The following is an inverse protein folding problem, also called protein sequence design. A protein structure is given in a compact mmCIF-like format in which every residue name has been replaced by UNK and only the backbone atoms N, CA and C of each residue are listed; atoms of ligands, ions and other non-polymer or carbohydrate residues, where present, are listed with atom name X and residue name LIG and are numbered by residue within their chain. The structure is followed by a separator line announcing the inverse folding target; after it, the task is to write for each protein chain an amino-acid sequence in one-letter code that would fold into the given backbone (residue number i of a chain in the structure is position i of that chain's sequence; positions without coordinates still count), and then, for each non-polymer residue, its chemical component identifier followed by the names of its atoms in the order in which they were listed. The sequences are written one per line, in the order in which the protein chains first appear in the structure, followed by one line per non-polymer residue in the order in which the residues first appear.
data_IF_561521037022
#
_entry.id   IF_561521037022
#
_cell.length_a   1.000
_cell.length_b   1.000
_cell.length_c   1.000
_cell.angle_alpha   90.00
_cell.angle_beta   90.00
_cell.angle_gamma   90.00
#
_symmetry.space_group_name_H-M   'P 1'
#
loop_
_entity.id
_entity.type
_entity.pdbx_description
1 polymer ?
#
# COMPACT_ATOMS: atom_id res chain seq x y z
N UNK A 1 1.09 -4.06 -20.07
CA UNK A 1 0.91 -4.99 -18.70
C UNK A 1 0.45 -4.22 -17.72
N UNK A 2 -0.41 -4.64 -17.09
CA UNK A 2 -1.18 -4.28 -15.82
C UNK A 2 0.31 -3.15 -14.58
N UNK A 3 -0.23 -1.93 -14.02
CA UNK A 3 0.76 -1.61 -13.45
C UNK A 3 0.40 -1.94 -11.92
N UNK A 4 0.92 -2.42 -11.36
CA UNK A 4 0.52 -3.45 -10.24
C UNK A 4 1.35 -2.74 -8.91
N UNK A 5 0.03 -1.60 -8.04
CA UNK A 5 0.34 -1.68 -6.40
C UNK A 5 -0.34 -2.25 -5.51
N UNK A 6 1.02 -2.40 -4.72
CA UNK A 6 0.83 -3.21 -3.38
C UNK A 6 0.57 -2.26 -2.44
N UNK A 7 -0.63 -2.83 -1.84
CA UNK A 7 -1.08 -2.30 -0.73
C UNK A 7 -0.77 -3.62 0.83
N UNK A 8 -0.16 -2.82 2.17
CA UNK A 8 -0.13 -4.23 2.98
C UNK A 8 -0.03 -2.75 4.11
N UNK A 9 0.26 -3.89 5.22
CA UNK A 9 0.60 -3.52 6.51
C UNK A 9 0.96 -4.13 7.21
N UNK A 10 2.05 -3.77 8.03
CA UNK A 10 3.25 -3.99 8.86
C UNK A 10 2.92 -3.74 10.07
N UNK A 11 3.25 -5.05 11.60
CA UNK A 11 2.86 -4.83 12.59
C UNK A 11 1.56 -3.64 13.27
N UNK A 12 1.50 -3.31 14.15
CA UNK A 12 0.53 -2.77 14.91
C UNK A 12 1.15 -1.06 15.28
N UNK A 13 1.33 -0.23 14.51
CA UNK A 13 1.35 1.28 14.91
C UNK A 13 1.02 2.51 15.92
N UNK A 14 1.45 2.00 16.97
CA UNK A 14 0.20 3.02 18.14
C UNK A 14 0.27 4.51 17.83
N UNK A 15 1.70 5.01 17.63
CA UNK A 15 2.13 6.52 17.54
C UNK A 15 2.63 6.74 16.25
N UNK A 16 1.81 6.26 15.21
CA UNK A 16 2.25 6.52 14.08
C UNK A 16 2.82 6.07 13.10
N UNK A 17 3.24 7.22 11.93
CA UNK A 17 4.85 6.16 11.09
C UNK A 17 5.86 6.32 11.91
N UNK A 18 6.59 4.84 12.06
CA UNK A 18 7.87 4.83 12.50
C UNK A 18 8.85 3.71 11.53
N UNK A 19 10.23 3.80 11.55
CA UNK A 19 10.98 3.50 10.84
C UNK A 19 10.62 1.64 10.95
N UNK A 20 10.47 1.29 12.50
CA UNK A 20 10.69 0.07 12.90
C UNK A 20 9.32 -0.98 12.17
N UNK A 21 7.96 -0.21 11.49
CA UNK A 21 6.98 -0.62 11.01
C UNK A 21 6.79 -0.17 9.32
N UNK A 22 7.69 0.46 8.56
CA UNK A 22 8.09 1.24 6.87
C UNK A 22 8.12 -0.40 6.56
N UNK A 23 7.37 -0.18 4.88
CA UNK A 23 7.27 -1.34 3.77
C UNK A 23 8.81 -1.68 3.33
N UNK A 24 9.70 -0.05 3.63
CA UNK A 24 10.44 0.18 2.42
C UNK A 24 11.24 -1.09 2.79
N UNK A 25 11.84 -1.66 3.62
CA UNK A 25 12.72 -2.63 3.61
C UNK A 25 11.74 -4.05 3.01
N UNK A 26 10.40 -4.23 3.04
CA UNK A 26 9.87 -5.44 2.59
C UNK A 26 9.77 -4.81 0.53
N UNK A 27 9.83 -3.65 0.51
CA UNK A 27 9.54 -3.24 -1.06
C UNK A 27 11.08 -3.91 -1.49
N UNK A 28 12.33 -3.71 -1.13
CA UNK A 28 14.03 -4.17 -1.55
C UNK A 28 13.55 -5.36 -1.51
N UNK A 29 13.09 -6.12 -0.26
CA UNK A 29 13.30 -7.70 -0.46
C UNK A 29 12.17 -8.61 -1.56
N UNK A 30 10.98 -7.52 -1.94
CA UNK A 30 10.02 -8.13 -2.74
C UNK A 30 10.82 -7.96 -4.01
N UNK A 31 11.68 -7.18 -4.32
CA UNK A 31 12.17 -6.55 -5.40
C UNK A 31 13.06 -7.98 -5.66
N UNK A 32 13.85 -8.32 -4.72
CA UNK A 32 14.74 -9.71 -4.68
C UNK A 32 14.08 -10.58 -4.97
N UNK A 33 12.73 -10.99 -4.88
CA UNK A 33 12.16 -12.30 -4.81
C UNK A 33 11.57 -12.26 -6.47
N UNK A 34 11.58 -11.04 -6.65
CA UNK A 34 10.58 -11.11 -8.05
C UNK A 34 11.50 -10.94 -8.91
N UNK A 35 12.62 -10.69 -9.06
CA UNK A 35 13.53 -10.53 -9.98
C UNK A 35 13.81 -9.27 -10.81
N UNK A 36 13.00 -8.57 -9.98
CA UNK A 36 12.70 -7.23 -11.03
C UNK A 36 12.31 -6.29 -9.85
N UNK A 37 12.54 -4.68 -10.53
CA UNK A 37 12.88 -3.75 -9.52
C UNK A 37 11.11 -3.32 -8.66
N UNK A 38 11.03 -3.01 -7.62
CA UNK A 38 9.68 -2.57 -6.76
C UNK A 38 9.77 -1.34 -6.59
N UNK A 39 9.15 -0.20 -6.82
CA UNK A 39 9.56 0.87 -6.22
C UNK A 39 8.67 0.98 -5.25
N UNK A 40 9.40 2.06 -4.40
CA UNK A 40 8.43 2.63 -2.95
C UNK A 40 7.68 4.17 -2.70
N UNK A 41 6.48 4.06 -2.40
CA UNK A 41 6.57 5.12 -2.22
C UNK A 41 5.98 5.67 -0.47
N UNK A 42 6.44 6.52 -0.06
CA UNK A 42 6.63 7.22 1.45
C UNK A 42 5.52 7.13 2.04
N UNK A 43 4.27 7.16 1.58
CA UNK A 43 2.70 6.75 2.02
C UNK A 43 1.99 7.01 1.09
N UNK A 44 1.06 5.98 1.68
CA UNK A 44 -0.51 5.14 0.52
C UNK A 44 -1.08 6.40 0.18
N UNK A 45 -1.53 7.13 0.62
CA UNK A 45 -2.23 8.28 -0.14
C UNK A 45 -1.89 9.36 -0.34
N UNK A 46 -2.19 10.65 -0.74
CA UNK A 46 -2.00 11.69 -1.00
C UNK A 46 -0.90 11.86 -2.13
N UNK A 47 0.14 13.14 -2.08
CA UNK A 47 0.81 13.78 -3.05
C UNK A 47 1.91 12.26 -3.14
N UNK A 48 2.26 11.89 -2.32
CA UNK A 48 3.27 10.65 -2.54
C UNK A 48 3.08 9.43 -3.07
N UNK A 49 1.76 8.76 -2.85
CA UNK A 49 1.57 7.91 -3.55
C UNK A 49 1.12 8.23 -5.15
N UNK A 50 0.62 9.79 -5.33
CA UNK A 50 -0.36 9.86 -6.63
C UNK A 50 1.10 10.21 -7.84
N UNK A 51 2.36 10.94 -6.72
CA UNK A 51 3.15 11.20 -7.52
C UNK A 51 4.24 10.03 -8.42
N UNK A 52 4.11 8.74 -7.23
CA UNK A 52 4.64 7.37 -7.30
C UNK A 52 3.96 6.85 -7.97
N UNK A 53 2.44 6.62 -8.34
CA UNK A 53 1.82 5.96 -9.23
C UNK A 53 2.17 6.46 -10.36
N UNK A 54 2.20 7.69 -10.94
CA UNK A 54 1.92 8.54 -12.03
C UNK A 54 3.43 8.35 -12.70
N UNK A 55 4.66 8.24 -12.03
CA UNK A 55 5.85 7.35 -12.44
C UNK A 55 5.72 6.01 -12.84
N UNK A 56 5.00 5.48 -12.96
CA UNK A 56 5.29 3.98 -13.05
C UNK A 56 4.24 3.57 -14.59
N UNK A 57 5.35 2.84 -15.39
CA UNK A 57 5.09 2.43 -16.35
C UNK A 57 3.99 0.95 -16.50
N UNK A 58 3.63 0.41 -17.60
CA UNK A 58 3.50 -0.79 -17.71
C UNK A 58 4.00 -1.57 -17.37
N UNK A 59 3.69 -2.98 -16.15
CA UNK A 59 4.13 -3.72 -16.07
C UNK A 59 5.36 -3.51 -14.80
N UNK A 60 5.45 -1.80 -14.30
CA UNK A 60 5.86 -2.11 -13.30
C UNK A 60 5.06 -2.47 -11.75
N UNK A 61 5.73 -2.18 -11.35
CA UNK A 61 5.16 -2.66 -9.34
C UNK A 61 5.81 -1.54 -8.49
N UNK A 62 4.83 -1.28 -7.65
CA UNK A 62 4.97 -0.19 -6.51
C UNK A 62 4.33 -0.69 -5.24
N UNK A 63 4.83 -0.35 -4.07
CA UNK A 63 5.07 -1.05 -2.89
C UNK A 63 3.90 0.50 -1.86
N UNK A 64 3.12 0.73 -1.62
CA UNK A 64 2.94 2.30 -0.58
C UNK A 64 3.55 1.45 0.30
N UNK A 65 3.89 2.91 1.33
CA UNK A 65 3.58 2.66 2.66
C UNK A 65 2.49 1.86 3.71
N UNK A 66 2.81 1.71 5.13
CA UNK A 66 2.30 0.87 5.31
C UNK A 66 0.81 1.30 5.80
N UNK A 67 -0.11 0.54 5.39
CA UNK A 67 -1.92 1.27 5.36
C UNK A 67 -2.15 1.70 6.86
N UNK A 68 -1.79 0.99 8.00
CA UNK A 68 -1.94 1.21 9.23
C UNK A 68 -1.02 2.36 9.56
N UNK A 69 -0.38 3.48 9.44
CA UNK A 69 0.10 4.58 9.10
C UNK A 69 -1.11 5.05 9.88
N UNK A 70 -1.95 5.24 8.97
CA UNK A 70 -3.65 5.81 8.78
C UNK A 70 -4.03 5.26 9.75
N UNK A 71 -4.35 6.17 10.90
CA UNK A 71 -5.72 4.95 11.90
C UNK A 71 -6.85 5.15 11.24
N UNK A 72 -7.24 5.99 10.13
CA UNK A 72 -8.56 5.79 9.40
C UNK A 72 -8.65 4.18 8.72
N UNK A 73 -7.46 3.73 8.56
CA UNK A 73 -7.43 1.96 7.86
C UNK A 73 -8.04 0.80 8.57
N UNK A 74 -7.93 0.89 10.35
CA UNK A 74 -8.90 0.42 11.23
C UNK A 74 -10.18 0.36 11.48
N UNK A 75 -10.08 1.72 11.18
CA UNK A 75 -11.98 2.43 11.15
C UNK A 75 -12.75 2.06 9.86
N UNK A 76 -12.18 1.75 8.75
CA UNK A 76 -13.04 1.46 7.44
C UNK A 76 -13.56 2.96 7.47
N UNK A 77 -12.91 4.34 7.36
CA UNK A 77 -13.30 5.35 7.31
C UNK A 77 -13.34 5.62 5.37
N UNK A 78 -14.79 6.28 4.98
CA UNK A 78 -15.07 5.86 3.89
C UNK A 78 -14.39 6.98 2.73
N UNK A 79 -14.07 8.00 3.72
CA UNK A 79 -12.77 9.42 2.82
C UNK A 79 -11.54 8.44 2.64
N UNK A 80 -10.82 7.59 3.78
CA UNK A 80 -9.43 7.16 3.26
C UNK A 80 -9.77 6.04 2.12
N UNK A 81 -10.59 4.98 2.31
CA UNK A 81 -10.98 4.17 0.99
C UNK A 81 -11.15 4.85 -0.05
N UNK A 82 -11.50 6.50 -0.31
CA UNK A 82 -11.86 6.79 -1.50
C UNK A 82 -10.42 7.51 -1.54
N UNK A 83 -9.55 7.86 -1.55
CA UNK A 83 -8.13 8.06 -1.33
C UNK A 83 -7.24 7.00 -1.90
N UNK A 84 -7.20 5.88 -1.38
CA UNK A 84 -6.83 4.65 -1.39
C UNK A 84 -7.07 4.19 -3.00
N UNK A 85 -8.35 4.12 -3.30
CA UNK A 85 -9.31 3.58 -4.85
C UNK A 85 -8.52 4.42 -5.91
N UNK A 86 -8.62 5.95 -5.16
CA UNK A 86 -7.93 7.22 -5.99
C UNK A 86 -6.28 6.71 -7.17
N UNK A 87 -6.22 6.00 -6.35
CA UNK A 87 -4.39 5.26 -6.85
C UNK A 87 -4.91 4.24 -8.34
N UNK A 88 -5.71 3.50 -8.31
CA UNK A 88 -5.89 2.51 -9.13
C UNK A 88 -7.47 2.06 -9.98
N UNK A 89 -7.42 1.66 -10.61
CA UNK A 89 -8.99 1.26 -11.95
C UNK A 89 -9.59 0.14 -10.92
N UNK A 90 -8.51 -1.17 -10.53
CA UNK A 90 -8.95 -2.05 -10.49
C UNK A 90 -8.93 -2.55 -9.27
N UNK A 91 -9.57 -3.37 -7.88
CA UNK A 91 -9.16 -3.77 -6.37
C UNK A 91 -8.88 -5.29 -6.64
N UNK A 92 -7.86 -6.07 -6.44
CA UNK A 92 -7.29 -7.20 -6.06
C UNK A 92 -7.22 -7.65 -4.21
N UNK A 93 -8.18 -8.50 -4.23
CA UNK A 93 -7.54 -9.18 -2.66
C UNK A 93 -7.15 -10.38 -3.10
N UNK A 94 -5.98 -10.11 -2.37
CA UNK A 94 -5.33 -11.27 -2.31
C UNK A 94 -4.46 -11.68 -0.61
N UNK A 95 -5.21 -10.94 0.36
CA UNK A 95 -4.80 -11.01 1.40
C UNK A 95 -5.53 -11.87 2.34
N UNK A 96 -6.06 -13.03 2.19
CA UNK A 96 -7.25 -13.70 3.15
C UNK A 96 -6.72 -13.61 4.31
N UNK A 97 -5.79 -13.71 5.17
CA UNK A 97 -5.43 -13.60 6.40
C UNK A 97 -5.61 -12.44 7.32
N UNK A 98 -5.93 -11.28 5.92
CA UNK A 98 -6.78 -9.84 6.57
C UNK A 98 -8.03 -9.57 6.54
N UNK A 99 -8.55 -10.58 5.52
CA UNK A 99 -10.00 -10.22 5.11
C UNK A 99 -11.02 -10.74 5.70
N UNK A 100 -10.90 -11.30 7.34
CA UNK A 100 -11.25 -10.85 8.32
C UNK A 100 -12.16 -10.08 8.92
N UNK A 101 -11.22 -9.00 8.54
CA UNK A 101 -11.06 -7.77 9.16
C UNK A 101 -11.93 -6.70 8.22
N UNK A 102 -13.08 -5.72 8.85
CA UNK A 102 -13.40 -4.57 8.32
C UNK A 102 -12.50 -3.15 8.46
N UNK A 103 -11.77 -3.50 7.39
CA UNK A 103 -10.56 -2.24 7.08
C UNK A 103 -10.64 -1.65 5.96
N UNK A 104 -10.55 -0.65 5.65
CA UNK A 104 -9.93 -0.10 4.30
C UNK A 104 -10.04 -0.51 3.23
N UNK A 105 -8.38 -0.99 3.29
CA UNK A 105 -8.02 -1.89 2.08
C UNK A 105 -8.20 -3.43 2.02
N UNK A 106 -9.34 -3.66 2.99
CA UNK A 106 -9.56 -5.67 2.86
C UNK A 106 -11.41 -5.31 2.50
N UNK A 107 -11.84 -4.46 2.67
CA UNK A 107 -13.68 -4.45 2.28
C UNK A 107 -13.63 -3.17 1.96
#
# INVERSE_FOLDING_TARGET
GAKVILLAHFGRPKDGPSAEFSLEPIARATAEVLGRPVGFAADCIGDKAAEAVAAMKDGDVLLLENTRFHKAEEKNEPAFTEKLAANGDIYVNDAFSAAHRAHASTE
#
